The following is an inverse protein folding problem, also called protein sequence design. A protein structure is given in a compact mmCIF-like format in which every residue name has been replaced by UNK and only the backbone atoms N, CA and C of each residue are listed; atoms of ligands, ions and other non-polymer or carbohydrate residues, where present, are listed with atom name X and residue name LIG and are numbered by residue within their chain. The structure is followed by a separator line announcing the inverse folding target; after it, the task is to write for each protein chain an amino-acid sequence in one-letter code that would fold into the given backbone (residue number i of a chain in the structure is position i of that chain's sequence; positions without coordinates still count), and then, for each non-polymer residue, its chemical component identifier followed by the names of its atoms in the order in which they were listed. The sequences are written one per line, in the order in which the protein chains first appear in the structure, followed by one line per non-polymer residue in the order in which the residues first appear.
data_IF_268008245519
#
_entry.id   IF_268008245519
#
_cell.length_a   1.000
_cell.length_b   1.000
_cell.length_c   1.000
_cell.angle_alpha   90.00
_cell.angle_beta   90.00
_cell.angle_gamma   90.00
#
_symmetry.space_group_name_H-M   'P 1'
#
loop_
_entity.id
_entity.type
_entity.pdbx_description
1 polymer ?
#
# COMPACT_ATOMS: atom_id res chain seq x y z
N UNK A 1 6.69 -49.04 14.69
CA UNK A 1 5.54 -48.60 15.64
C UNK A 1 5.87 -48.56 17.10
N UNK A 2 5.85 -47.46 17.15
CA UNK A 2 4.65 -46.66 17.84
C UNK A 2 5.10 -44.77 18.20
N UNK A 3 4.54 -44.07 17.63
CA UNK A 3 4.56 -42.78 17.20
C UNK A 3 3.07 -42.12 17.34
N UNK A 4 2.23 -42.70 17.66
CA UNK A 4 0.62 -42.65 17.26
C UNK A 4 -0.17 -41.90 18.38
N UNK A 5 0.19 -41.77 19.51
CA UNK A 5 -0.52 -41.82 20.87
C UNK A 5 -0.07 -40.46 21.99
N UNK A 6 0.51 -39.31 21.25
CA UNK A 6 0.82 -38.54 22.06
C UNK A 6 -0.30 -36.92 21.92
N UNK A 7 -1.05 -37.04 21.00
CA UNK A 7 -0.93 -35.92 20.06
C UNK A 7 -2.98 -35.79 20.68
N UNK A 8 -3.59 -36.79 21.62
CA UNK A 8 -4.89 -36.86 21.79
C UNK A 8 -5.28 -36.39 23.32
N UNK A 9 -4.12 -36.07 24.05
CA UNK A 9 -4.16 -35.47 25.31
C UNK A 9 -4.16 -33.52 25.59
N UNK A 10 -3.31 -32.95 24.70
CA UNK A 10 -3.72 -31.69 24.97
C UNK A 10 -4.84 -31.21 23.96
N UNK A 11 -5.91 -31.59 23.54
CA UNK A 11 -7.04 -30.73 23.60
C UNK A 11 -8.22 -30.82 24.42
N UNK A 12 -8.00 -31.99 25.29
CA UNK A 12 -9.16 -32.28 26.43
C UNK A 12 -9.32 -31.31 27.87
N UNK A 13 -8.01 -30.60 28.20
CA UNK A 13 -7.71 -29.96 29.53
C UNK A 13 -8.50 -27.90 29.24
N UNK A 14 -8.73 -27.93 27.64
CA UNK A 14 -9.08 -26.39 27.69
C UNK A 14 -10.27 -26.30 27.94
N UNK A 15 -11.11 -27.50 27.51
CA UNK A 15 -12.51 -27.28 27.44
C UNK A 15 -13.22 -27.77 29.06
N UNK A 16 -12.89 -27.26 30.06
CA UNK A 16 -13.08 -27.75 31.70
C UNK A 16 -13.21 -26.22 32.11
N UNK A 17 -12.57 -25.07 31.78
CA UNK A 17 -12.45 -24.31 32.85
C UNK A 17 -12.99 -23.21 32.29
N UNK A 18 -14.22 -23.46 31.32
CA UNK A 18 -14.98 -21.90 30.82
C UNK A 18 -16.62 -21.82 31.83
N UNK A 19 -16.76 -23.10 32.81
CA UNK A 19 -18.23 -22.96 33.27
C UNK A 19 -18.37 -22.78 34.66
N UNK A 20 -17.89 -21.89 35.19
CA UNK A 20 -17.94 -21.17 36.48
C UNK A 20 -17.44 -19.67 36.52
N UNK A 21 -18.54 -18.62 36.23
CA UNK A 21 -19.07 -17.23 36.02
C UNK A 21 -20.07 -16.93 35.59
N UNK A 22 -21.61 -17.63 36.04
CA UNK A 22 -22.47 -16.76 36.15
C UNK A 22 -23.50 -17.06 37.08
N UNK A 23 -23.45 -16.52 38.08
CA UNK A 23 -24.53 -16.34 39.08
C UNK A 23 -24.51 -15.04 40.35
N UNK A 24 -25.10 -14.66 40.25
CA UNK A 24 -25.84 -13.33 41.48
C UNK A 24 -24.82 -12.22 40.85
N UNK A 25 -26.53 -11.01 41.32
CA UNK A 25 -27.01 -10.65 42.02
C UNK A 25 -28.34 -9.83 40.92
N UNK A 26 -29.64 -10.54 41.80
CA UNK A 26 -31.29 -9.32 41.74
C UNK A 26 -30.85 -9.10 42.86
N UNK A 27 -32.09 -8.09 42.62
CA UNK A 27 -33.04 -7.27 43.41
C UNK A 27 -32.77 -5.63 43.13
N UNK A 28 -34.17 -4.63 42.86
CA UNK A 28 -35.34 -4.73 43.35
C UNK A 28 -35.91 -3.86 42.77
N UNK A 29 -37.21 -4.38 42.60
CA UNK A 29 -38.49 -2.81 42.56
C UNK A 29 -38.78 -1.98 42.02
N UNK A 30 -39.88 -1.59 41.31
CA UNK A 30 -41.10 -1.44 40.91
C UNK A 30 -42.05 -0.69 40.86
N UNK A 31 -42.84 -1.55 40.06
CA UNK A 31 -44.10 -0.66 39.51
C UNK A 31 -44.51 -0.05 38.29
N UNK A 32 -45.47 -1.04 37.49
CA UNK A 32 -46.00 -0.42 36.80
C UNK A 32 -47.75 0.37 37.26
N UNK A 33 -48.31 0.43 36.83
CA UNK A 33 -48.93 0.08 35.06
C UNK A 33 -49.92 1.71 34.26
N UNK A 34 -50.42 0.91 33.15
CA UNK A 34 -51.73 1.65 32.19
C UNK A 34 -51.72 2.72 31.62
N UNK A 35 -52.03 2.48 30.23
CA UNK A 35 -52.73 1.62 29.46
C UNK A 35 -53.22 2.55 28.30
N UNK A 36 -53.81 1.81 27.33
CA UNK A 36 -54.77 2.08 26.13
C UNK A 36 -54.14 3.41 25.25
N UNK A 37 -54.17 3.09 23.78
CA UNK A 37 -54.72 2.99 22.59
C UNK A 37 -54.93 3.41 22.11
N UNK A 38 -55.13 3.90 20.43
CA UNK A 38 -56.32 3.82 19.50
C UNK A 38 -54.80 5.05 18.82
N UNK A 39 -54.83 5.11 17.42
CA UNK A 39 -55.77 4.23 16.12
C UNK A 39 -56.14 5.94 15.30
N UNK A 40 -55.74 5.63 14.08
CA UNK A 40 -56.06 6.32 12.97
C UNK A 40 -55.57 7.90 12.08
N UNK A 41 -54.90 7.53 10.90
CA UNK A 41 -55.76 8.09 9.79
C UNK A 41 -55.73 9.11 9.67
N UNK A 42 -55.18 9.47 8.07
CA UNK A 42 -55.47 9.75 7.11
C UNK A 42 -55.17 11.65 6.58
N UNK A 43 -54.80 11.61 5.15
CA UNK A 43 -55.15 12.46 3.93
C UNK A 43 -54.04 13.55 3.83
N UNK A 44 -53.59 14.22 2.89
CA UNK A 44 -53.60 14.42 2.00
C UNK A 44 -53.79 15.79 1.69
N UNK A 45 -52.80 16.36 0.64
CA UNK A 45 -52.87 17.26 -0.45
C UNK A 45 -52.40 18.84 0.08
N UNK A 46 -51.37 18.77 -1.12
CA UNK A 46 -51.72 19.81 -2.03
C UNK A 46 -51.22 21.34 -1.60
N UNK A 47 -50.42 21.75 -2.74
CA UNK A 47 -50.23 23.58 -3.39
C UNK A 47 -49.97 24.13 -2.82
N UNK A 48 -48.65 24.76 -3.75
CA UNK A 48 -48.58 25.53 -4.18
C UNK A 48 -47.81 27.15 -4.58
N UNK A 49 -47.34 27.21 -5.13
CA UNK A 49 -46.74 28.45 -6.20
C UNK A 49 -46.22 29.69 -5.58
N UNK A 50 -45.23 29.94 -6.54
CA UNK A 50 -45.28 31.29 -6.63
C UNK A 50 -44.07 32.49 -6.03
N UNK A 51 -43.03 32.62 -6.98
CA UNK A 51 -43.03 33.91 -7.61
C UNK A 51 -42.23 34.90 -7.15
N UNK A 52 -41.22 35.21 -7.41
CA UNK A 52 -40.46 36.36 -8.18
C UNK A 52 -40.05 37.73 -7.45
N UNK A 53 -39.06 37.76 -7.83
CA UNK A 53 -38.13 39.02 -8.33
C UNK A 53 -38.01 40.34 -7.56
N UNK A 54 -36.82 40.72 -7.68
CA UNK A 54 -36.23 41.53 -9.23
C UNK A 54 -35.26 42.27 -8.25
N UNK A 55 -34.08 42.42 -9.01
CA UNK A 55 -33.36 43.69 -9.13
C UNK A 55 -32.66 44.76 -8.11
N UNK A 56 -31.56 45.09 -8.74
CA UNK A 56 -30.83 45.97 -9.29
C UNK A 56 -30.15 47.03 -8.11
N UNK A 57 -28.92 46.64 -8.74
CA UNK A 57 -27.56 47.74 -9.51
C UNK A 57 -27.02 48.92 -8.89
N UNK A 58 -25.47 48.66 -9.57
CA UNK A 58 -24.96 49.81 -9.77
C UNK A 58 -23.81 50.37 -8.69
N UNK A 59 -23.16 50.30 -8.88
CA UNK A 59 -22.00 51.77 -9.73
C UNK A 59 -21.25 52.13 -8.82
N UNK A 60 -19.91 53.28 -9.01
CA UNK A 60 -19.15 53.36 -10.08
C UNK A 60 -17.77 53.84 -9.27
N UNK A 61 -16.66 53.51 -9.54
CA UNK A 61 -15.71 55.20 -9.24
C UNK A 61 -15.14 55.80 -8.42
N UNK A 62 -13.85 56.19 -8.39
CA UNK A 62 -12.93 56.41 -9.30
C UNK A 62 -11.38 56.43 -8.73
N UNK A 63 -10.77 56.25 -9.04
CA UNK A 63 -9.03 56.53 -9.47
C UNK A 63 -8.09 57.34 -8.37
N UNK A 64 -6.90 57.28 -8.42
CA UNK A 64 -5.39 58.00 -8.85
C UNK A 64 -4.66 57.44 -8.33
N UNK A 65 -3.51 57.60 -9.78
CA UNK A 65 -2.48 56.74 -9.75
C UNK A 65 -1.36 58.17 -9.11
N UNK A 66 -0.59 57.66 -8.71
CA UNK A 66 0.64 58.25 -8.61
C UNK A 66 1.98 57.81 -9.44
N UNK A 67 2.85 58.10 -10.02
CA UNK A 67 3.91 57.58 -11.09
C UNK A 67 4.71 58.52 -10.45
N UNK A 68 5.99 57.69 -10.19
CA UNK A 68 7.72 58.53 -10.40
C UNK A 68 8.51 57.35 -10.89
N UNK A 69 9.02 57.74 -11.78
CA UNK A 69 10.56 57.43 -12.47
C UNK A 69 11.84 58.02 -12.10
N UNK A 70 12.92 57.09 -11.89
CA UNK A 70 14.37 57.05 -12.55
C UNK A 70 14.78 56.10 -12.45
N UNK A 71 16.02 55.55 -13.08
CA UNK A 71 16.68 56.22 -14.56
C UNK A 71 17.99 55.30 -14.18
N UNK A 72 18.41 54.43 -15.38
CA UNK A 72 19.73 54.10 -15.22
C UNK A 72 20.66 54.44 -14.75
N UNK A 73 21.71 53.67 -14.12
CA UNK A 73 23.14 53.91 -14.71
C UNK A 73 23.35 52.19 -15.38
N UNK A 74 24.31 52.24 -16.51
CA UNK A 74 25.01 51.29 -16.77
C UNK A 74 26.60 51.09 -16.10
N UNK A 75 27.33 49.87 -16.22
CA UNK A 75 28.51 49.43 -16.41
C UNK A 75 28.72 47.79 -16.18
N UNK A 76 29.16 47.24 -17.53
CA UNK A 76 30.03 46.25 -18.58
C UNK A 76 30.67 45.26 -17.32
N UNK A 77 30.82 44.13 -17.72
CA UNK A 77 31.17 42.93 -18.13
C UNK A 77 32.29 42.74 -16.36
N UNK A 78 31.80 40.96 -16.55
CA UNK A 78 32.71 40.19 -16.22
C UNK A 78 32.36 38.36 -16.27
N UNK A 79 32.60 38.03 -16.89
CA UNK A 79 32.31 36.45 -17.48
C UNK A 79 32.90 35.66 -16.09
N UNK A 80 32.14 35.67 -15.43
CA UNK A 80 32.60 34.35 -14.32
C UNK A 80 31.71 32.91 -14.53
N UNK A 81 32.59 31.97 -15.23
CA UNK A 81 31.81 30.56 -15.52
C UNK A 81 31.61 30.18 -13.79
N UNK A 82 30.19 30.41 -13.40
CA UNK A 82 29.71 29.99 -12.33
C UNK A 82 29.00 28.53 -12.59
N UNK A 83 30.20 26.97 -12.18
CA UNK A 83 29.98 25.86 -11.94
C UNK A 83 28.36 25.83 -11.08
N UNK A 84 27.59 25.87 -11.79
CA UNK A 84 26.30 25.34 -11.24
C UNK A 84 26.61 23.77 -10.37
N UNK A 85 27.12 23.98 -9.08
CA UNK A 85 27.19 22.70 -8.02
C UNK A 85 25.44 23.08 -7.65
N UNK A 86 24.59 21.95 -8.57
CA UNK A 86 23.38 21.83 -7.57
C UNK A 86 22.95 21.51 -6.07
N UNK A 87 22.58 23.24 -5.54
CA UNK A 87 22.31 23.06 -3.92
C UNK A 87 20.93 22.15 -4.06
N UNK A 88 21.53 20.72 -3.35
CA UNK A 88 20.52 19.80 -3.22
C UNK A 88 20.19 20.24 -2.06
N UNK A 89 18.72 20.79 -2.07
CA UNK A 89 18.34 21.56 -0.77
C UNK A 89 18.20 20.04 0.38
N UNK A 90 18.54 20.39 1.52
CA UNK A 90 19.10 19.82 2.61
C UNK A 90 17.40 19.03 3.31
N UNK A 91 16.12 20.03 2.34
CA UNK A 91 15.15 18.70 2.51
C UNK A 91 15.04 17.62 1.72
N UNK A 92 15.50 17.04 0.70
CA UNK A 92 15.81 15.85 -0.34
C UNK A 92 16.47 15.34 1.21
N UNK A 93 16.99 15.69 1.86
CA UNK A 93 18.23 14.39 2.87
C UNK A 93 17.26 13.85 4.06
N UNK A 94 16.07 14.27 4.07
CA UNK A 94 15.27 13.77 5.14
C UNK A 94 13.98 12.38 4.47
N UNK A 95 14.22 12.25 3.44
CA UNK A 95 13.26 11.82 2.85
C UNK A 95 13.90 10.57 1.83
N UNK A 96 14.38 9.16 3.06
CA UNK A 96 14.76 8.36 2.23
C UNK A 96 14.10 7.25 3.52
N UNK A 97 13.49 6.84 2.65
CA UNK A 97 12.84 5.55 3.45
C UNK A 97 13.06 3.79 3.22
N UNK A 98 14.67 4.10 2.97
CA UNK A 98 15.41 3.05 3.26
C UNK A 98 16.43 3.31 4.04
N UNK A 99 16.87 2.29 4.86
CA UNK A 99 18.38 2.10 5.94
C UNK A 99 19.19 3.10 5.55
N UNK A 100 19.90 3.82 5.35
CA UNK A 100 21.12 4.77 5.19
C UNK A 100 22.16 3.95 5.92
N UNK A 101 22.05 2.67 7.15
CA UNK A 101 23.11 2.48 8.12
C UNK A 101 23.47 1.08 7.44
N UNK A 102 22.93 0.33 8.07
CA UNK A 102 24.35 -1.19 7.92
C UNK A 102 24.21 -1.61 6.27
N UNK A 103 22.86 -1.25 5.71
CA UNK A 103 23.15 -1.71 4.58
C UNK A 103 23.57 -0.58 3.33
N UNK A 104 24.03 1.06 3.53
CA UNK A 104 23.88 1.70 2.94
C UNK A 104 25.37 1.28 1.48
N UNK A 105 26.21 0.77 1.66
CA UNK A 105 27.06 0.18 0.77
C UNK A 105 26.34 -0.70 -0.44
N UNK A 106 25.34 -1.21 0.74
CA UNK A 106 25.42 -3.07 -0.32
C UNK A 106 24.12 -2.59 -1.14
N UNK A 107 23.75 -1.58 -0.97
CA UNK A 107 22.51 -1.55 -2.18
C UNK A 107 23.06 -1.75 -3.54
N UNK A 108 22.75 -2.30 -4.47
CA UNK A 108 23.02 -2.27 -5.56
C UNK A 108 21.18 -0.94 -6.53
N UNK A 109 21.98 -0.88 -7.30
CA UNK A 109 20.94 0.01 -8.24
C UNK A 109 20.74 -1.11 -9.94
N UNK A 110 19.36 -0.72 -9.91
CA UNK A 110 18.39 -1.20 -11.07
C UNK A 110 18.26 0.04 -11.80
N UNK A 111 17.98 0.37 -12.98
CA UNK A 111 17.20 1.51 -13.68
C UNK A 111 16.09 0.89 -14.60
N UNK A 112 14.66 1.13 -14.15
CA UNK A 112 13.80 0.55 -15.23
C UNK A 112 14.14 1.52 -16.39
N UNK A 113 14.57 0.92 -17.91
CA UNK A 113 14.07 1.42 -18.96
C UNK A 113 13.22 1.81 -19.97
N UNK A 114 11.53 1.77 -19.08
CA UNK A 114 10.51 1.87 -19.64
C UNK A 114 10.07 3.69 -18.99
N UNK A 115 10.56 4.15 -17.85
CA UNK A 115 10.34 5.07 -17.39
C UNK A 115 11.33 5.80 -16.75
N UNK A 116 13.26 5.17 -16.70
CA UNK A 116 14.15 5.63 -16.27
C UNK A 116 14.59 6.00 -14.72
N UNK A 117 13.33 5.40 -13.86
CA UNK A 117 13.29 5.14 -12.58
C UNK A 117 14.65 3.99 -12.41
N UNK A 118 15.38 4.55 -10.82
CA UNK A 118 15.96 4.00 -10.48
C UNK A 118 15.75 3.18 -9.38
N UNK A 119 15.53 2.06 -8.66
CA UNK A 119 15.50 0.99 -7.92
C UNK A 119 16.60 0.51 -7.00
N UNK A 120 16.65 0.50 -5.35
CA UNK A 120 17.97 0.02 -5.47
C UNK A 120 16.84 -1.47 -4.58
N UNK A 121 17.96 -2.17 -4.84
CA UNK A 121 17.94 -3.77 -4.84
C UNK A 121 19.10 -4.46 -3.59
N UNK A 122 18.53 -5.28 -2.78
CA UNK A 122 19.49 -5.88 -1.78
C UNK A 122 20.09 -7.61 -2.25
N UNK A 123 20.76 -8.17 -2.16
CA UNK A 123 20.83 -9.96 -1.92
C UNK A 123 19.88 -10.06 -0.27
N UNK A 124 19.35 -11.43 -0.77
CA UNK A 124 18.75 -11.88 0.63
C UNK A 124 19.06 -12.98 0.74
N UNK A 125 19.77 -13.49 2.03
CA UNK A 125 20.32 -15.23 2.06
C UNK A 125 19.94 -15.23 3.54
N UNK A 126 18.80 -16.15 3.68
CA UNK A 126 17.92 -16.75 4.64
C UNK A 126 17.15 -18.42 4.51
N UNK A 127 16.42 -18.78 4.93
CA UNK A 127 15.56 -19.89 4.64
C UNK A 127 14.23 -19.76 3.88
N UNK A 128 13.83 -20.73 3.28
CA UNK A 128 12.41 -21.03 2.98
C UNK A 128 11.21 -21.27 3.62
N UNK A 129 9.69 -20.98 2.98
CA UNK A 129 8.97 -21.64 3.88
C UNK A 129 8.98 -23.36 4.37
N UNK A 130 9.74 -24.00 3.26
CA UNK A 130 10.11 -25.12 3.57
C UNK A 130 11.42 -25.85 4.66
N UNK A 131 11.74 -24.09 5.51
CA UNK A 131 13.42 -24.56 6.11
C UNK A 131 14.50 -24.84 5.17
N UNK A 132 14.20 -24.60 4.17
CA UNK A 132 15.86 -24.66 2.80
C UNK A 132 16.60 -23.38 3.27
N UNK A 133 17.80 -23.25 3.13
CA UNK A 133 18.75 -22.41 2.60
C UNK A 133 18.41 -21.50 1.01
N UNK A 134 18.03 -20.38 1.48
CA UNK A 134 17.76 -19.58 -0.49
C UNK A 134 18.53 -18.47 -0.32
N UNK A 135 18.61 -18.03 -1.15
CA UNK A 135 19.13 -16.51 -1.86
C UNK A 135 18.54 -16.03 -2.75
N UNK A 136 17.98 -14.87 -2.09
CA UNK A 136 16.83 -14.01 -3.61
C UNK A 136 17.21 -12.87 -3.76
N UNK A 137 17.33 -12.07 -5.23
CA UNK A 137 17.89 -10.07 -5.04
C UNK A 137 16.25 -9.97 -4.80
N UNK A 138 15.88 -9.01 -4.02
CA UNK A 138 14.84 -8.00 -3.83
C UNK A 138 14.71 -6.61 -3.93
N UNK A 139 14.01 -5.83 -4.98
CA UNK A 139 13.74 -4.00 -4.65
C UNK A 139 13.49 -4.08 -3.20
N UNK A 140 14.46 -2.72 -3.11
CA UNK A 140 14.45 -2.45 -1.48
C UNK A 140 13.38 -1.15 -1.37
N UNK A 141 12.60 -0.58 -2.95
CA UNK A 141 11.75 -0.02 -3.08
C UNK A 141 10.53 -0.29 -3.88
N UNK A 142 8.99 0.45 -3.23
CA UNK A 142 8.06 -0.20 -3.72
C UNK A 142 7.92 0.44 -5.44
N UNK A 143 7.52 -0.40 -6.75
CA UNK A 143 7.69 -0.32 -7.87
C UNK A 143 6.66 1.00 -8.10
N UNK A 144 7.00 1.99 -9.08
CA UNK A 144 6.13 2.89 -9.81
C UNK A 144 6.05 3.16 -10.94
N UNK A 145 5.70 2.08 -11.90
CA UNK A 145 5.44 2.61 -12.94
C UNK A 145 3.99 2.64 -13.49
N UNK A 146 4.44 3.16 -15.03
CA UNK A 146 2.72 3.44 -15.24
C UNK A 146 2.23 4.72 -15.61
N UNK A 147 0.71 4.76 -16.03
CA UNK A 147 -0.08 6.31 -15.77
C UNK A 147 -0.66 6.57 -14.69
N UNK A 148 -0.74 7.51 -14.45
CA UNK A 148 -1.90 7.75 -12.97
C UNK A 148 -3.24 7.97 -13.35
N UNK A 149 -3.81 7.39 -12.53
CA UNK A 149 -6.16 7.27 -12.45
C UNK A 149 -5.66 7.50 -11.10
N UNK A 150 -7.53 8.36 -11.07
CA UNK A 150 -7.51 8.95 -9.91
C UNK A 150 -8.11 7.68 -9.10
N UNK A 151 -8.14 7.25 -7.51
CA UNK A 151 -8.36 6.33 -6.97
C UNK A 151 -9.70 6.08 -6.99
N UNK A 152 -10.71 6.78 -7.38
CA UNK A 152 -12.31 6.57 -7.84
C UNK A 152 -12.51 6.01 -9.02
N UNK A 153 -11.42 5.60 -9.57
CA UNK A 153 -11.89 4.35 -11.31
C UNK A 153 -10.93 3.05 -10.88
N UNK A 154 -11.74 2.44 -11.17
CA UNK A 154 -10.86 0.83 -11.62
C UNK A 154 -9.82 1.30 -12.73
N UNK A 155 -8.54 0.07 -12.03
CA UNK A 155 -7.33 0.52 -13.50
C UNK A 155 -7.91 -0.85 -14.40
N UNK A 156 -8.53 -0.39 -15.19
CA UNK A 156 -9.06 -1.53 -16.15
C UNK A 156 -8.84 -0.73 -17.76
N UNK A 157 -7.77 -0.12 -18.13
CA UNK A 157 -7.07 0.16 -19.46
C UNK A 157 -5.92 -0.77 -19.34
N UNK A 158 -6.75 -2.32 -20.31
CA UNK A 158 -5.63 -3.09 -20.57
C UNK A 158 -4.31 -2.91 -21.59
N UNK A 159 -4.41 -1.81 -22.37
CA UNK A 159 -3.86 -1.32 -23.02
C UNK A 159 -2.20 -0.13 -22.74
N UNK A 160 -2.16 -0.32 -21.63
CA UNK A 160 -1.39 0.33 -20.67
C UNK A 160 -1.48 0.02 -19.21
N UNK A 161 -0.18 0.04 -18.78
CA UNK A 161 0.10 0.12 -17.18
C UNK A 161 -0.73 1.43 -16.59
N UNK A 162 -1.74 1.46 -15.32
CA UNK A 162 -2.18 2.07 -14.45
C UNK A 162 -1.26 1.61 -13.41
N UNK A 163 -1.88 2.99 -12.29
CA UNK A 163 -1.09 3.24 -11.29
C UNK A 163 -2.32 3.93 -10.22
N UNK A 164 -2.94 4.13 -8.73
CA UNK A 164 -2.56 4.84 -8.23
C UNK A 164 -1.33 5.61 -7.70
N UNK A 165 -1.46 7.10 -7.01
CA UNK A 165 -0.90 7.48 -6.52
C UNK A 165 -1.67 7.85 -5.06
N UNK A 166 -1.35 7.96 -3.45
CA UNK A 166 -1.91 8.06 -2.95
C UNK A 166 -2.31 9.58 -2.66
N UNK A 167 -3.64 9.68 -2.43
CA UNK A 167 -4.22 11.03 -2.26
C UNK A 167 -4.70 11.47 -4.48
N UNK A 168 -4.31 10.63 -4.85
CA UNK A 168 -3.74 11.31 -6.27
C UNK A 168 -2.48 12.48 -6.42
N UNK A 169 -1.83 12.20 -5.74
CA UNK A 169 -0.56 13.02 -5.38
C UNK A 169 0.92 12.48 -6.32
N UNK A 170 1.24 12.72 -7.67
CA UNK A 170 2.71 12.18 -7.84
C UNK A 170 3.63 12.32 -6.84
N UNK A 171 3.64 12.47 -5.90
CA UNK A 171 4.71 13.17 -5.21
C UNK A 171 4.64 11.99 -4.44
N UNK A 172 3.66 11.52 -3.73
CA UNK A 172 3.44 10.17 -2.76
C UNK A 172 4.12 9.10 -3.86
N UNK A 173 3.95 8.96 -4.89
CA UNK A 173 4.25 7.48 -5.87
C UNK A 173 5.68 7.80 -5.69
N UNK A 174 5.99 9.10 -5.76
CA UNK A 174 7.34 9.32 -5.60
C UNK A 174 8.05 8.54 -4.59
N UNK A 175 7.95 8.84 -3.24
CA UNK A 175 7.68 8.65 -2.09
C UNK A 175 8.01 7.06 -2.02
N UNK A 176 6.99 6.72 -1.54
CA UNK A 176 6.11 4.99 -1.47
C UNK A 176 5.71 4.09 -2.42
N UNK A 177 6.13 4.44 -3.78
CA UNK A 177 5.69 3.78 -4.90
C UNK A 177 4.00 3.62 -5.73
N UNK A 178 3.66 3.31 -6.51
CA UNK A 178 2.31 2.93 -7.41
C UNK A 178 1.69 2.21 -6.18
N UNK A 179 0.55 2.17 -6.25
CA UNK A 179 -0.72 1.85 -5.86
C UNK A 179 -1.45 0.57 -7.39
N UNK A 180 -1.48 -0.93 -7.29
CA UNK A 180 -1.78 -1.54 -7.83
C UNK A 180 -2.94 -2.77 -7.18
N UNK A 181 -4.31 -2.71 -8.23
CA UNK A 181 -5.31 -3.77 -8.37
C UNK A 181 -4.45 -4.74 -8.65
N UNK A 182 -5.03 -5.60 -8.45
CA UNK A 182 -4.26 -7.43 -8.78
C UNK A 182 -4.19 -7.43 -9.96
N UNK A 183 -5.57 -7.62 -10.74
CA UNK A 183 -5.16 -7.77 -12.54
C UNK A 183 -4.46 -6.89 -12.86
N UNK A 184 -4.07 -5.62 -12.64
CA UNK A 184 -3.28 -4.45 -13.39
C UNK A 184 -1.34 -5.09 -13.30
N UNK A 185 -1.62 -5.57 -11.72
CA UNK A 185 0.29 -5.89 -11.40
C UNK A 185 0.02 -7.37 -12.20
N UNK A 186 -0.56 -7.68 -12.31
CA UNK A 186 -0.35 -9.27 -12.65
C UNK A 186 -0.16 -9.30 -14.50
N UNK A 187 -0.61 -7.95 -14.91
CA UNK A 187 -0.92 -7.85 -16.44
C UNK A 187 -1.51 -8.61 -17.05
N UNK A 188 -2.55 -9.02 -16.02
CA UNK A 188 -3.79 -10.12 -17.13
C UNK A 188 -4.89 -8.71 -17.11
N UNK A 189 -5.94 -8.94 -17.95
CA UNK A 189 -7.08 -8.48 -18.06
C UNK A 189 -8.21 -8.16 -17.00
N UNK A 190 -8.06 -6.44 -17.12
CA UNK A 190 -8.60 -6.01 -15.58
C UNK A 190 -10.03 -6.77 -15.14
N UNK A 191 -10.79 -7.68 -15.64
CA UNK A 191 -11.62 -8.65 -15.59
C UNK A 191 -11.34 -9.56 -14.28
N UNK A 192 -10.01 -9.48 -14.29
CA UNK A 192 -9.32 -10.99 -13.17
C UNK A 192 -9.42 -10.29 -12.01
N UNK A 193 -10.20 -8.94 -11.91
CA UNK A 193 -10.51 -8.85 -10.85
C UNK A 193 -11.59 -9.17 -10.26
N UNK A 194 -12.39 -9.34 -10.69
CA UNK A 194 -13.62 -9.74 -10.19
C UNK A 194 -13.94 -11.45 -10.84
N UNK A 195 -12.97 -12.50 -11.49
CA UNK A 195 -13.41 -13.29 -12.11
C UNK A 195 -11.68 -14.20 -11.72
N UNK A 196 -12.39 -15.61 -11.29
CA UNK A 196 -11.12 -16.04 -11.19
C UNK A 196 -10.24 -16.52 -12.74
N UNK A 197 -8.86 -15.97 -12.62
CA UNK A 197 -7.94 -16.73 -13.49
C UNK A 197 -6.50 -16.96 -13.25
N UNK A 198 -6.73 -18.12 -11.88
CA UNK A 198 -5.74 -18.76 -11.63
C UNK A 198 -4.48 -19.80 -12.98
N UNK A 199 -5.34 -19.95 -13.79
CA UNK A 199 -5.01 -20.58 -14.85
C UNK A 199 -4.02 -19.71 -16.02
N UNK A 200 -4.20 -18.83 -15.87
CA UNK A 200 -3.26 -17.63 -16.51
C UNK A 200 -1.79 -17.52 -15.57
N UNK A 201 -2.16 -18.02 -14.29
CA UNK A 201 -0.92 -17.36 -13.59
C UNK A 201 0.67 -18.28 -13.93
N UNK A 202 1.10 -17.77 -14.39
CA UNK A 202 2.66 -18.57 -14.76
C UNK A 202 3.54 -18.28 -13.74
N UNK A 203 4.31 -19.65 -13.50
CA UNK A 203 5.70 -19.75 -12.31
C UNK A 203 6.46 -18.57 -12.68
N UNK A 204 6.95 -17.95 -11.83
CA UNK A 204 7.69 -17.14 -11.75
C UNK A 204 7.21 -15.78 -12.57
N UNK A 205 5.83 -15.32 -12.53
CA UNK A 205 5.07 -14.42 -13.26
C UNK A 205 6.01 -13.26 -13.34
N UNK A 206 6.02 -12.57 -14.02
CA UNK A 206 7.09 -11.61 -14.50
C UNK A 206 5.83 -10.05 -13.36
N UNK A 207 4.28 -9.97 -14.59
CA UNK A 207 3.45 -9.09 -14.04
C UNK A 207 4.22 -7.73 -14.77
N UNK A 208 3.57 -6.50 -14.02
CA UNK A 208 4.45 -5.72 -14.19
C UNK A 208 5.92 -5.24 -13.78
N UNK A 209 6.59 -6.25 -13.49
CA UNK A 209 8.02 -6.18 -12.75
C UNK A 209 9.21 -6.49 -14.61
N UNK A 210 9.94 -5.10 -14.33
CA UNK A 210 10.98 -5.25 -15.57
C UNK A 210 11.59 -6.74 -15.95
N UNK A 211 12.00 -6.21 -17.24
CA UNK A 211 12.75 -7.69 -18.02
C UNK A 211 13.82 -8.53 -16.67
N UNK A 212 13.74 -9.63 -16.32
CA UNK A 212 14.35 -10.32 -15.58
C UNK A 212 14.10 -10.05 -13.95
N UNK A 213 12.81 -9.54 -13.64
CA UNK A 213 12.24 -9.71 -12.85
C UNK A 213 10.79 -10.45 -12.29
N UNK A 214 10.56 -10.78 -11.37
CA UNK A 214 9.49 -11.20 -11.35
C UNK A 214 8.27 -10.68 -10.22
N UNK A 215 7.37 -10.99 -10.07
CA UNK A 215 6.59 -10.39 -8.51
C UNK A 215 7.01 -10.98 -7.56
N UNK A 216 7.06 -10.51 -6.31
CA UNK A 216 7.28 -11.06 -5.09
C UNK A 216 6.02 -12.03 -4.49
N UNK A 217 6.94 -13.14 -4.19
CA UNK A 217 6.03 -14.28 -3.72
C UNK A 217 6.04 -14.16 -2.13
N UNK A 218 4.92 -14.60 -1.17
CA UNK A 218 5.12 -14.88 0.19
C UNK A 218 6.28 -15.46 0.44
N UNK A 219 6.57 -16.70 0.04
CA UNK A 219 7.85 -17.28 -0.15
C UNK A 219 8.76 -16.41 0.13
N UNK A 220 9.04 -15.40 -1.18
CA UNK A 220 10.32 -14.33 -0.84
C UNK A 220 10.12 -13.66 0.04
N UNK A 221 9.13 -13.04 0.04
CA UNK A 221 8.87 -12.33 2.02
C UNK A 221 8.85 -13.25 3.19
N UNK A 222 8.93 -14.60 2.82
CA UNK A 222 9.41 -15.20 4.22
C UNK A 222 10.80 -15.68 3.98
N UNK A 223 11.72 -15.65 3.03
CA UNK A 223 13.50 -15.31 3.34
C UNK A 223 13.67 -14.32 3.78
N UNK A 224 12.96 -12.92 3.21
CA UNK A 224 13.66 -11.90 3.57
C UNK A 224 13.64 -11.63 5.21
N UNK A 225 12.32 -12.23 5.95
CA UNK A 225 11.94 -11.95 7.41
C UNK A 225 12.97 -12.89 8.06
N UNK A 226 13.83 -13.73 7.10
CA UNK A 226 14.49 -14.76 7.60
C UNK A 226 16.41 -15.21 7.42
N UNK A 227 16.41 -13.47 6.95
CA UNK A 227 17.31 -12.91 6.18
C UNK A 227 18.94 -12.18 7.25
N UNK A 228 19.90 -11.99 6.82
CA UNK A 228 20.66 -11.04 7.08
C UNK A 228 21.02 -11.00 8.98
N UNK A 229 20.83 -12.23 9.74
CA UNK A 229 21.02 -12.20 10.86
C UNK A 229 19.55 -11.50 11.57
N UNK A 230 18.36 -11.47 10.92
CA UNK A 230 17.63 -10.29 11.45
C UNK A 230 16.70 -11.57 12.45
N UNK A 231 16.79 -10.70 13.60
CA UNK A 231 16.20 -11.26 14.81
C UNK A 231 14.42 -10.22 15.27
N UNK A 232 14.09 -10.11 14.29
CA UNK A 232 13.06 -8.77 14.84
C UNK A 232 11.38 -9.77 13.91
N UNK A 233 12.13 -10.09 13.10
CA UNK A 233 10.99 -10.43 12.38
C UNK A 233 10.37 -9.98 11.13
N UNK A 234 9.13 -9.73 10.81
CA UNK A 234 8.75 -8.53 10.21
C UNK A 234 9.21 -7.05 10.63
N UNK A 235 8.85 -7.23 12.10
CA UNK A 235 9.62 -5.57 12.14
C UNK A 235 11.02 -5.13 11.63
N UNK A 236 11.83 -6.19 11.71
CA UNK A 236 13.24 -6.11 10.96
C UNK A 236 13.54 -5.86 9.43
N UNK A 237 12.13 -6.45 8.88
CA UNK A 237 11.50 -5.73 6.75
C UNK A 237 11.19 -4.33 7.12
N UNK A 238 10.75 -4.18 8.02
CA UNK A 238 10.16 -2.30 7.68
C UNK A 238 11.29 -1.50 8.04
N UNK A 239 10.64 -0.26 7.34
CA UNK A 239 11.91 0.68 7.28
C UNK A 239 11.52 1.67 8.49
N UNK A 240 12.81 1.95 9.02
CA UNK A 240 12.67 2.86 10.54
C UNK A 240 12.13 4.32 9.76
N UNK A 241 11.85 4.52 8.18
CA UNK A 241 11.14 5.74 8.45
C UNK A 241 9.62 5.66 8.24
N UNK A 242 9.41 6.66 9.57
CA UNK A 242 7.95 6.56 9.90
C UNK A 242 6.95 5.21 10.36
N UNK A 243 7.46 4.42 9.94
CA UNK A 243 6.71 2.41 9.64
C UNK A 243 6.72 1.95 10.83
N UNK A 244 7.61 2.42 12.39
CA UNK A 244 7.80 1.84 13.23
C UNK A 244 8.75 0.19 13.33
N UNK A 245 9.94 0.32 11.97
CA UNK A 245 10.45 -1.03 11.95
C UNK A 245 11.83 -0.78 12.36
N UNK A 246 12.69 -2.12 12.29
CA UNK A 246 14.53 -1.79 12.66
C UNK A 246 14.74 -1.31 11.09
N UNK A 247 14.52 -2.48 10.45
CA UNK A 247 15.42 -2.66 9.00
C UNK A 247 16.05 -3.36 8.92
N UNK A 248 16.57 -3.98 9.69
CA UNK A 248 17.42 -5.00 9.77
C UNK A 248 18.18 -6.19 9.26
N UNK A 249 16.71 -6.46 7.83
CA UNK A 249 16.86 -7.25 6.48
C UNK A 249 17.23 -5.82 5.62
N UNK A 250 17.23 -4.82 5.57
CA UNK A 250 17.79 -3.88 4.42
C UNK A 250 16.71 -3.99 3.34
N UNK A 251 15.57 -4.37 3.78
CA UNK A 251 13.97 -4.78 2.44
C UNK A 251 13.13 -2.99 2.61
N UNK A 252 13.42 -2.33 3.90
CA UNK A 252 12.81 -1.29 3.71
C UNK A 252 11.27 -1.11 3.32
N UNK A 253 11.09 -2.23 3.75
CA UNK A 253 8.94 -1.75 3.65
C UNK A 253 8.78 -0.47 4.32
N UNK A 254 8.27 0.49 3.53
CA UNK A 254 7.43 1.42 4.05
C UNK A 254 5.95 1.48 4.19
N UNK A 255 4.78 2.57 4.82
CA UNK A 255 3.86 2.72 5.05
C UNK A 255 3.37 3.14 3.76
N UNK A 256 2.92 2.66 2.59
CA UNK A 256 2.59 2.82 1.73
C UNK A 256 0.64 3.58 1.54
N UNK A 257 0.32 2.91 2.78
CA UNK A 257 -1.30 3.27 2.43
C UNK A 257 -2.17 1.66 1.71
N UNK A 258 -2.98 2.12 1.58
CA UNK A 258 -3.72 1.31 0.47
C UNK A 258 -4.49 2.03 -0.17
N UNK A 259 -5.61 1.40 -1.54
CA UNK A 259 -7.05 1.97 -1.83
C UNK A 259 -8.04 1.25 -1.50
N UNK A 260 -8.43 1.34 -0.49
CA UNK A 260 -9.22 0.53 -0.19
C UNK A 260 -10.98 0.79 -0.78
N UNK A 261 -11.88 0.27 -1.28
CA UNK A 261 -13.05 0.86 -1.78
C UNK A 261 -12.82 2.02 -2.35
N UNK A 262 -11.99 2.34 -3.18
CA UNK A 262 -11.92 3.54 -3.89
C UNK A 262 -11.24 4.68 -2.90
N UNK A 263 -11.05 4.62 -1.89
CA UNK A 263 -10.59 5.74 -0.71
C UNK A 263 -9.08 5.47 -0.71
N UNK A 264 -8.18 5.99 -0.17
CA UNK A 264 -6.83 6.12 0.21
C UNK A 264 -6.97 6.39 2.03
N UNK A 265 -6.78 5.14 2.53
CA UNK A 265 -6.24 5.05 3.98
C UNK A 265 -5.11 4.61 4.13
N UNK A 266 -4.88 4.91 5.45
CA UNK A 266 -3.83 4.29 6.01
C UNK A 266 -1.93 4.74 5.43
N UNK A 267 -1.92 6.31 5.13
CA UNK A 267 -0.61 5.86 5.32
C UNK A 267 0.29 6.30 6.07
N UNK A 268 1.45 5.62 6.12
CA UNK A 268 2.71 5.32 7.39
C UNK A 268 1.87 4.85 8.34
N UNK A 269 0.86 4.28 8.30
CA UNK A 269 0.29 3.63 9.57
C UNK A 269 0.08 1.94 8.67
N UNK A 270 -0.17 1.82 7.69
CA UNK A 270 -0.11 0.25 6.94
C UNK A 270 0.26 0.48 5.81
N UNK A 271 0.73 -0.73 5.30
CA UNK A 271 0.74 -1.11 3.66
C UNK A 271 0.47 -2.51 3.26
N UNK A 272 0.38 -2.47 2.04
CA UNK A 272 0.00 -3.90 2.14
C UNK A 272 0.71 -4.40 0.59
N UNK A 273 1.25 -5.68 0.32
CA UNK A 273 1.74 -6.28 -0.62
C UNK A 273 0.84 -7.38 -1.05
N UNK A 274 0.32 -7.02 -2.85
CA UNK A 274 -0.17 -7.98 -3.58
C UNK A 274 1.21 -9.28 -3.82
N UNK A 275 0.66 -10.50 -3.70
CA UNK A 275 1.38 -11.66 -4.29
C UNK A 275 0.27 -12.19 -5.43
N UNK A 276 1.10 -13.00 -6.50
CA UNK A 276 0.48 -13.28 -7.57
C UNK A 276 -0.42 -14.71 -7.12
N UNK A 277 -1.32 -14.83 -6.50
CA UNK A 277 -2.09 -15.87 -5.82
C UNK A 277 -3.32 -15.28 -5.61
N UNK A 278 -4.01 -16.34 -5.97
CA UNK A 278 -5.65 -16.06 -5.88
C UNK A 278 -6.12 -16.29 -4.16
N UNK A 279 -7.00 -15.93 -4.28
CA UNK A 279 -7.76 -16.89 -2.89
C UNK A 279 -8.11 -18.35 -2.98
N UNK A 280 -7.97 -19.01 -2.36
CA UNK A 280 -7.73 -20.56 -2.89
C UNK A 280 -9.97 -20.72 -2.71
N UNK A 281 -10.40 -20.24 -2.11
CA UNK A 281 -11.75 -20.30 -2.08
C UNK A 281 -12.60 -19.50 -2.52
N UNK A 282 -12.11 -18.05 -3.37
CA UNK A 282 -12.64 -17.34 -3.43
C UNK A 282 -11.69 -16.42 -4.15
N UNK A 283 -11.30 -17.25 -5.62
CA UNK A 283 -10.26 -16.59 -6.34
C UNK A 283 -10.63 -15.72 -7.34
N UNK A 284 -12.03 -15.58 -7.49
CA UNK A 284 -13.02 -14.83 -8.55
C UNK A 284 -12.83 -12.68 -7.41
N UNK A 285 -12.51 -12.91 -6.52
CA UNK A 285 -12.00 -11.46 -5.82
C UNK A 285 -11.61 -11.18 -5.20
N UNK A 286 -10.96 -12.40 -4.35
CA UNK A 286 -9.84 -12.28 -3.19
C UNK A 286 -8.10 -12.78 -4.15
N UNK A 287 -7.30 -12.15 -3.71
CA UNK A 287 -5.94 -12.21 -3.42
C UNK A 287 -5.22 -12.42 -2.23
N UNK A 288 -3.89 -13.48 -2.39
CA UNK A 288 -2.95 -13.76 -1.39
C UNK A 288 -2.42 -11.83 -1.29
N UNK A 289 -2.07 -11.70 0.18
CA UNK A 289 -0.93 -10.63 0.19
C UNK A 289 -0.50 -10.68 1.62
N UNK A 290 0.38 -9.67 1.73
CA UNK A 290 0.97 -9.14 2.93
C UNK A 290 0.43 -8.29 3.44
N UNK A 291 -0.64 -8.10 4.47
CA UNK A 291 -1.10 -6.55 5.14
C UNK A 291 -0.31 -6.47 6.19
N UNK A 292 0.31 -5.24 6.37
CA UNK A 292 1.14 -5.45 7.62
C UNK A 292 0.53 -3.33 8.11
N UNK A 293 0.38 -3.23 9.27
CA UNK A 293 0.20 -2.12 10.32
C UNK A 293 1.54 -1.70 10.89
N UNK A 294 2.18 -0.59 11.19
CA UNK A 294 3.22 -0.56 11.75
C UNK A 294 3.76 -0.81 13.44
N UNK A 295 2.53 -1.29 13.65
CA UNK A 295 2.23 -2.27 15.27
C UNK A 295 2.13 -3.71 15.43
N UNK A 296 1.97 -4.24 13.96
CA UNK A 296 2.09 -5.58 13.70
C UNK A 296 3.33 -6.18 14.29
N UNK A 297 3.59 -7.65 14.72
CA UNK A 297 4.62 -8.74 15.04
C UNK A 297 4.69 -9.92 14.45
N UNK A 298 3.73 -10.04 13.53
CA UNK A 298 3.63 -10.92 12.95
C UNK A 298 3.52 -10.78 11.44
N UNK A 299 3.80 -12.32 10.45
CA UNK A 299 3.93 -12.05 9.02
C UNK A 299 2.47 -12.89 8.97
N UNK A 300 1.17 -12.71 9.09
CA UNK A 300 0.37 -13.24 8.51
C UNK A 300 0.02 -12.77 6.80
N UNK A 301 -0.61 -14.41 6.72
CA UNK A 301 -0.79 -13.83 5.27
C UNK A 301 -2.32 -14.23 5.49
N UNK A 302 -3.13 -12.75 4.66
CA UNK A 302 -3.96 -12.46 4.48
C UNK A 302 -4.40 -12.62 3.21
N UNK A 303 -6.36 -12.53 2.91
CA UNK A 303 -6.68 -12.54 1.69
C UNK A 303 -7.34 -11.09 1.23
N UNK A 304 -7.03 -10.27 0.73
CA UNK A 304 -8.03 -9.31 -0.09
C UNK A 304 -8.35 -9.05 -1.20
N UNK A 305 -9.26 -8.25 -1.48
CA UNK A 305 -9.99 -7.82 -2.64
C UNK A 305 -8.99 -7.52 -4.05
N UNK A 306 -9.59 -8.08 -4.78
CA UNK A 306 -8.53 -7.88 -6.18
C UNK A 306 -8.36 -6.39 -6.58
N UNK A 307 -9.64 -5.92 -6.37
CA UNK A 307 -10.05 -4.40 -6.44
C UNK A 307 -9.13 -3.67 -5.71
N UNK A 308 -8.89 -4.04 -4.95
CA UNK A 308 -7.74 -3.17 -3.37
C UNK A 308 -6.51 -2.36 -4.12
N UNK A 309 -6.01 -1.29 -4.28
CA UNK A 309 -4.96 -1.04 -4.85
C UNK A 309 -4.12 -1.05 -3.52
N UNK A 310 -3.07 -1.42 -3.77
CA UNK A 310 -1.52 -2.00 -3.16
C UNK A 310 -0.33 -2.00 -3.62
N UNK A 311 0.46 -1.82 -2.78
CA UNK A 311 2.27 -1.75 -3.29
C UNK A 311 2.73 -2.97 -4.10
N UNK A 312 3.71 -2.99 -4.70
CA UNK A 312 4.29 -4.42 -5.62
C UNK A 312 5.66 -4.60 -5.34
N UNK A 313 6.02 -5.35 -5.02
CA UNK A 313 8.18 -5.23 -5.46
C UNK A 313 8.09 -6.35 -6.06
N UNK A 314 9.43 -6.32 -6.90
CA UNK A 314 10.00 -7.32 -7.77
C UNK A 314 11.24 -7.79 -7.21
N UNK A 315 11.39 -9.35 -7.51
CA UNK A 315 12.51 -10.07 -6.99
C UNK A 315 13.41 -10.37 -8.64
N UNK A 316 14.39 -10.92 -8.51
CA UNK A 316 15.22 -10.91 -9.77
C UNK A 316 15.13 -12.16 -9.84
N UNK A 317 14.27 -12.70 -11.47
CA UNK A 317 14.04 -13.82 -11.97
C UNK A 317 15.34 -14.47 -11.56
N UNK A 318 15.11 -16.23 -11.05
CA UNK A 318 16.39 -16.91 -11.51
C UNK A 318 16.87 -17.02 -13.03
N UNK A 319 18.06 -16.79 -12.74
CA UNK A 319 18.52 -16.93 -14.56
C UNK A 319 18.37 -18.40 -14.75
N UNK A 320 17.81 -19.20 -15.17
CA UNK A 320 17.88 -20.53 -15.20
C UNK A 320 19.13 -20.65 -16.16
N UNK A 321 20.51 -21.15 -15.90
CA UNK A 321 21.29 -21.69 -16.26
C UNK A 321 20.96 -22.79 -16.96
N UNK A 322 20.64 -22.50 -18.37
CA UNK A 322 20.62 -23.53 -19.37
C UNK A 322 21.71 -24.25 -19.42
N UNK A 323 22.21 -25.05 -19.33
CA UNK A 323 23.04 -26.57 -19.02
C UNK A 323 22.87 -26.57 -20.33
#
# INVERSE_FOLDING_TARGET
MPFIYIYHMRSLIFLILLSFAVSACSDDSGTSPNKESNTSEETSSDNAASSSSDKSSSSSKKDSSVSSSCANESSSSRMAESSSSAIMSSSSRLWQPFNLGVFADQYQEFTDSRNNRTYKYLKFEGVDTLGKSSTIYAMAENLNIGEMVRGRKDQSDDSKIERYCYDNDTLNCHYYGGLYQWAEMMQLPSECNTKNCADLIQPNHQGICPDGWRLLTYNDFYIVIHSNGNTHGVEGARSTFGFGGYNTTGFSLVGAGENWNYKFTDLIESTCLLYPEEHPRNGSEGAKSLLQNRYSTGNPIEFILKSQGCSVRCVMAEQNDSL
#
